data_IF_196992249028
#
_entry.id   IF_196992249028
#
_cell.length_a   1.000
_cell.length_b   1.000
_cell.length_c   1.000
_cell.angle_alpha   90.00
_cell.angle_beta   90.00
_cell.angle_gamma   90.00
#
_symmetry.space_group_name_H-M   'P 1'
#
loop_
_entity.id
_entity.type
_entity.pdbx_description
1 polymer ?
#
# COMPACT_ATOMS: atom_id res chain seq x y z
N UNK A 1 -5.88 2.52 -20.71
CA UNK A 1 -5.38 4.00 -19.33
C UNK A 1 -3.99 2.75 -18.74
N UNK A 2 -2.77 3.52 -18.06
CA UNK A 2 -1.74 3.38 -17.66
C UNK A 2 -1.60 3.92 -16.25
N UNK A 3 -0.87 3.70 -15.37
CA UNK A 3 -0.94 3.94 -13.87
C UNK A 3 -0.34 5.59 -13.98
N UNK A 4 0.90 5.43 -15.55
CA UNK A 4 1.28 7.24 -15.28
C UNK A 4 0.41 8.05 -16.08
N UNK A 5 -0.76 7.61 -16.35
CA UNK A 5 -1.83 8.79 -17.40
C UNK A 5 -2.69 8.85 -16.19
N UNK A 6 -2.97 8.42 -15.50
CA UNK A 6 -3.65 8.48 -13.95
C UNK A 6 -2.62 9.71 -13.43
N UNK A 7 -1.34 9.55 -12.81
CA UNK A 7 -0.90 9.98 -11.97
C UNK A 7 -0.25 11.37 -12.91
N UNK A 8 -0.47 11.15 -13.70
CA UNK A 8 -0.08 12.52 -14.89
C UNK A 8 -1.68 13.63 -14.51
N UNK A 9 -2.90 12.99 -14.94
CA UNK A 9 -3.93 13.32 -14.74
C UNK A 9 -4.51 14.25 -13.43
N UNK A 10 -4.57 13.40 -12.78
CA UNK A 10 -4.10 13.81 -10.88
C UNK A 10 -3.44 14.92 -10.62
N UNK A 11 -2.32 14.93 -10.92
CA UNK A 11 -1.33 16.19 -10.72
C UNK A 11 -1.56 17.10 -11.79
N UNK A 12 -2.62 17.22 -12.85
CA UNK A 12 -2.48 18.59 -13.40
C UNK A 12 -3.91 18.92 -13.16
N UNK A 13 -4.73 18.13 -12.42
CA UNK A 13 -6.24 18.52 -11.53
C UNK A 13 -5.69 18.89 -10.07
N UNK A 14 -4.20 19.64 -9.56
CA UNK A 14 -4.40 18.68 -8.19
C UNK A 14 -4.77 17.82 -7.34
N UNK A 15 -5.35 16.83 -7.80
CA UNK A 15 -5.62 15.88 -7.27
C UNK A 15 -4.60 14.80 -6.42
N UNK A 16 -4.36 14.53 -4.94
CA UNK A 16 -2.92 14.01 -5.00
C UNK A 16 -3.28 12.63 -4.38
N UNK A 17 -5.26 12.12 -3.95
CA UNK A 17 -5.53 11.20 -3.63
C UNK A 17 -6.85 10.59 -4.15
N UNK A 18 -7.49 9.25 -4.52
CA UNK A 18 -8.25 8.58 -5.37
C UNK A 18 -9.07 7.92 -3.93
N UNK A 19 -10.07 7.72 -3.85
CA UNK A 19 -10.96 7.07 -3.02
C UNK A 19 -10.98 5.45 -4.00
N UNK A 20 -10.61 4.50 -3.50
CA UNK A 20 -10.54 3.36 -4.08
C UNK A 20 -12.30 2.52 -3.94
N UNK A 21 -13.22 2.14 -5.20
CA UNK A 21 -14.10 1.83 -5.00
C UNK A 21 -14.22 0.31 -4.57
N UNK A 22 -13.75 -0.22 -3.11
CA UNK A 22 -13.69 -1.46 -3.10
C UNK A 22 -14.37 -1.71 -1.26
N UNK A 23 -14.57 -2.83 -1.32
CA UNK A 23 -15.25 -3.63 0.21
C UNK A 23 -13.98 -4.17 0.46
N UNK A 24 -14.13 -3.56 1.96
CA UNK A 24 -13.06 -4.58 2.33
C UNK A 24 -13.96 -5.12 3.80
N UNK A 25 -13.78 -6.10 3.86
CA UNK A 25 -14.41 -7.40 5.21
C UNK A 25 -14.24 -6.76 6.20
N UNK A 26 -14.84 -6.51 7.47
CA UNK A 26 -14.61 -5.86 9.07
C UNK A 26 -13.88 -7.16 9.76
N UNK A 27 -13.73 -8.37 9.26
CA UNK A 27 -13.04 -9.42 9.78
C UNK A 27 -11.49 -8.79 10.05
N UNK A 28 -10.98 -7.91 8.49
CA UNK A 28 -9.84 -7.75 8.58
C UNK A 28 -9.44 -6.81 9.72
N UNK A 29 -9.93 -5.84 10.31
CA UNK A 29 -9.69 -5.47 11.49
C UNK A 29 -9.52 -6.07 12.66
N UNK A 30 -10.28 -7.27 12.83
CA UNK A 30 -10.06 -8.56 14.05
C UNK A 30 -8.89 -9.32 13.63
N UNK A 31 -8.78 -9.59 12.41
CA UNK A 31 -7.23 -10.34 12.49
C UNK A 31 -6.02 -9.17 12.22
N UNK A 32 -5.93 -8.38 11.72
CA UNK A 32 -5.16 -7.29 11.73
C UNK A 32 -4.96 -7.07 13.55
N UNK A 33 -5.82 -7.35 14.37
CA UNK A 33 -5.51 -6.97 15.78
C UNK A 33 -4.99 -8.44 15.96
N UNK A 34 -5.10 -9.75 16.28
CA UNK A 34 -4.55 -11.21 16.44
C UNK A 34 -3.39 -10.98 15.92
N UNK A 35 -2.98 -10.48 14.37
CA UNK A 35 -1.24 -10.61 13.71
C UNK A 35 -0.65 -9.45 15.07
N UNK A 36 -1.14 -8.56 15.56
CA UNK A 36 -0.50 -7.94 16.47
C UNK A 36 -0.33 -8.05 17.75
N UNK A 37 -1.49 -9.50 18.46
CA UNK A 37 -1.43 -9.81 20.02
C UNK A 37 -0.52 -11.26 19.45
N UNK A 38 0.24 -11.74 18.74
CA UNK A 38 1.09 -12.65 17.56
C UNK A 38 2.17 -11.83 18.00
N UNK A 39 2.51 -10.94 17.82
CA UNK A 39 3.49 -10.30 18.16
C UNK A 39 4.56 -10.01 16.45
N UNK A 40 3.55 -9.85 15.39
CA UNK A 40 4.29 -10.23 14.08
C UNK A 40 4.32 -8.92 13.87
N UNK A 41 4.49 -7.93 14.04
CA UNK A 41 4.86 -6.70 14.09
C UNK A 41 6.16 -6.12 14.41
N UNK A 42 7.11 -5.85 13.30
CA UNK A 42 8.43 -4.97 13.63
C UNK A 42 8.86 -3.91 13.46
N UNK A 43 9.44 -3.25 13.79
CA UNK A 43 9.29 -1.51 13.14
C UNK A 43 9.82 -2.07 11.72
N UNK A 44 9.13 -0.44 11.25
CA UNK A 44 9.11 -0.64 9.68
C UNK A 44 10.16 0.09 9.09
N UNK A 45 10.74 0.83 9.24
CA UNK A 45 12.07 1.72 9.01
C UNK A 45 12.43 2.33 10.86
N UNK A 46 13.95 2.15 10.87
CA UNK A 46 14.55 2.88 11.61
C UNK A 46 14.57 4.37 11.16
N UNK A 47 14.47 5.34 12.27
CA UNK A 47 14.50 6.95 12.22
C UNK A 47 14.23 7.49 11.45
N UNK A 48 12.40 7.24 10.46
CA UNK A 48 11.54 7.54 9.61
C UNK A 48 10.21 7.84 10.38
N UNK A 49 10.12 6.90 11.63
CA UNK A 49 8.86 7.15 12.53
C UNK A 49 9.04 6.68 13.57
N UNK A 50 8.21 7.14 14.76
CA UNK A 50 7.85 6.35 15.69
C UNK A 50 6.47 6.07 16.13
N UNK A 51 6.97 4.46 16.49
CA UNK A 51 5.80 3.25 16.47
C UNK A 51 5.02 2.93 15.38
N UNK A 52 6.02 3.30 14.18
CA UNK A 52 5.70 2.65 12.70
C UNK A 52 6.12 1.20 12.42
N UNK A 53 5.40 0.01 12.65
CA UNK A 53 5.59 -1.05 12.37
C UNK A 53 5.09 -1.68 10.88
N UNK A 54 5.73 -3.12 11.09
CA UNK A 54 4.63 -3.92 9.90
C UNK A 54 4.69 -5.07 10.19
N UNK A 55 4.08 -5.71 9.20
CA UNK A 55 4.29 -7.29 9.08
C UNK A 55 3.27 -7.73 8.00
N UNK A 56 4.20 -8.38 7.16
CA UNK A 56 4.12 -8.50 5.42
C UNK A 56 2.98 -10.08 5.50
N UNK A 57 2.06 -10.19 5.23
CA UNK A 57 1.01 -11.73 5.13
C UNK A 57 1.43 -12.13 3.38
N UNK A 58 1.87 -11.49 2.71
CA UNK A 58 2.85 -12.00 1.64
C UNK A 58 4.22 -11.36 0.93
N UNK A 59 5.28 -12.26 0.91
CA UNK A 59 6.51 -11.37 1.14
C UNK A 59 7.33 -12.30 0.10
N UNK A 60 8.71 -12.34 0.09
CA UNK A 60 10.04 -12.78 -0.28
C UNK A 60 10.58 -14.02 0.25
N UNK A 61 11.17 -14.59 -0.76
CA UNK A 61 12.38 -15.45 -0.25
C UNK A 61 13.54 -15.68 -1.60
N UNK A 62 14.70 -15.52 -0.58
CA UNK A 62 15.72 -15.92 -2.07
C UNK A 62 15.48 -16.93 -2.66
N UNK A 63 15.52 -17.22 -3.67
CA UNK A 63 14.88 -18.67 -5.06
C UNK A 63 15.79 -19.64 -4.62
N UNK A 64 14.76 -20.79 -4.62
CA UNK A 64 15.59 -21.73 -3.72
C UNK A 64 16.02 -21.72 -2.61
N UNK A 65 15.84 -21.13 -1.32
CA UNK A 65 15.78 -21.34 -0.41
C UNK A 65 14.76 -21.60 0.39
N UNK A 66 14.64 -22.38 1.74
CA UNK A 66 13.56 -23.13 2.20
C UNK A 66 12.83 -22.25 2.31
N UNK A 67 11.28 -21.77 2.45
CA UNK A 67 10.49 -20.78 3.31
C UNK A 67 10.57 -21.11 4.93
N UNK A 68 10.42 -22.23 5.24
CA UNK A 68 10.41 -22.50 6.69
C UNK A 68 11.93 -21.39 7.54
N UNK A 69 13.18 -21.12 6.58
CA UNK A 69 14.22 -20.20 6.82
C UNK A 69 13.75 -18.86 7.41
N UNK A 70 12.65 -18.56 6.78
CA UNK A 70 11.89 -17.28 7.35
C UNK A 70 11.48 -16.17 5.97
N UNK A 71 10.46 -15.56 5.59
CA UNK A 71 10.16 -14.31 4.81
C UNK A 71 10.87 -13.05 5.20
N UNK A 72 11.36 -12.71 4.46
CA UNK A 72 12.18 -10.48 4.08
C UNK A 72 11.08 -10.16 4.48
N UNK A 73 9.83 -9.69 5.41
CA UNK A 73 8.98 -9.03 5.75
C UNK A 73 9.12 -7.50 5.55
N UNK A 74 10.36 -6.58 6.08
CA UNK A 74 10.13 -5.69 5.53
C UNK A 74 10.94 -4.52 4.64
N UNK A 75 11.48 -5.35 3.76
CA UNK A 75 12.30 -4.84 2.81
C UNK A 75 12.11 -5.50 1.45
N UNK A 76 12.04 -4.13 -0.09
CA UNK A 76 12.32 -4.88 -1.27
C UNK A 76 13.36 -5.79 -1.16
N UNK A 77 13.42 -6.55 -2.41
CA UNK A 77 14.21 -7.60 -3.16
C UNK A 77 15.53 -6.83 -3.50
N UNK A 78 15.65 -5.73 -3.20
CA UNK A 78 16.81 -4.62 -3.94
C UNK A 78 17.37 -4.23 -2.73
N UNK A 79 16.59 -4.18 -1.15
CA UNK A 79 17.30 -3.77 -0.07
C UNK A 79 18.06 -5.05 0.28
N UNK A 80 17.66 -6.25 -0.13
CA UNK A 80 18.94 -7.10 -0.19
C UNK A 80 19.34 -7.25 -0.72
N UNK A 81 20.02 -6.34 -1.93
CA UNK A 81 20.79 -6.76 -3.51
C UNK A 81 20.31 -7.44 -4.20
N UNK A 82 19.14 -8.51 -3.92
CA UNK A 82 18.52 -8.97 -4.83
C UNK A 82 17.81 -8.42 -5.84
N UNK A 83 17.33 -9.08 -7.30
CA UNK A 83 16.42 -8.75 -8.24
C UNK A 83 14.74 -8.94 -7.95
N UNK A 84 14.25 -8.96 -8.85
CA UNK A 84 12.49 -9.69 -8.41
C UNK A 84 12.82 -11.09 -9.47
N UNK A 85 13.52 -11.25 -10.05
CA UNK A 85 14.01 -12.40 -10.66
C UNK A 85 14.80 -13.58 -9.39
N UNK A 86 15.25 -13.07 -8.56
CA UNK A 86 16.40 -13.90 -7.69
C UNK A 86 15.31 -14.06 -6.33
N UNK A 87 14.35 -14.23 -6.53
CA UNK A 87 13.18 -14.27 -5.31
C UNK A 87 11.64 -15.16 -5.68
N UNK A 88 11.36 -16.01 -4.42
CA UNK A 88 9.84 -16.38 -5.16
C UNK A 88 9.20 -15.69 -3.81
N UNK A 89 7.93 -15.07 -4.21
CA UNK A 89 7.10 -14.72 -3.40
C UNK A 89 5.79 -15.47 -3.03
N UNK A 90 5.08 -15.35 -2.14
CA UNK A 90 4.18 -16.23 -1.56
C UNK A 90 3.63 -16.05 -0.25
N UNK A 91 2.94 -16.49 0.70
CA UNK A 91 1.93 -16.25 1.86
C UNK A 91 3.28 -16.64 3.10
N UNK A 92 3.37 -15.97 3.97
CA UNK A 92 3.86 -16.24 4.97
C UNK A 92 3.13 -16.91 5.99
N UNK A 93 3.64 -17.37 7.41
CA UNK A 93 2.94 -17.97 8.46
C UNK A 93 1.95 -16.65 8.82
N UNK A 94 1.67 -15.02 8.88
CA UNK A 94 0.70 -14.46 9.60
C UNK A 94 -0.50 -14.98 8.52
N UNK A 95 -0.33 -15.15 7.12
CA UNK A 95 -1.91 -15.99 6.47
C UNK A 95 -2.02 -17.04 7.48
N UNK A 96 -1.99 -17.73 8.09
CA UNK A 96 -2.87 -18.79 8.89
C UNK A 96 -3.34 -17.96 10.06
N UNK A 97 -2.91 -16.46 10.60
CA UNK A 97 -3.41 -15.70 11.95
C UNK A 97 -4.37 -15.16 11.10
N UNK A 98 -4.09 -14.81 9.86
CA UNK A 98 -5.27 -13.62 9.00
C UNK A 98 -5.76 -14.45 7.97
N UNK A 99 -6.67 -15.32 8.09
CA UNK A 99 -7.19 -16.58 7.11
C UNK A 99 -7.88 -15.84 6.14
N UNK A 100 -9.07 -15.19 6.57
CA UNK A 100 -10.03 -14.28 5.89
C UNK A 100 -9.49 -13.19 4.89
N UNK A 101 -8.68 -12.17 5.43
CA UNK A 101 -8.09 -11.46 5.18
C UNK A 101 -6.77 -12.13 3.82
N UNK A 102 -6.28 -13.06 4.22
CA UNK A 102 -5.98 -13.76 3.07
C UNK A 102 -6.80 -13.73 1.67
N UNK A 103 -7.77 -14.53 2.31
CA UNK A 103 -9.06 -15.34 1.00
C UNK A 103 -9.36 -13.95 0.01
N UNK A 104 -9.57 -12.77 1.13
CA UNK A 104 -10.14 -11.35 -0.08
C UNK A 104 -9.09 -11.26 -0.38
N UNK A 105 -7.79 -11.15 -0.06
CA UNK A 105 -6.27 -10.72 -1.12
C UNK A 105 -6.13 -11.48 -1.82
N UNK A 106 -6.90 -12.89 -2.27
CA UNK A 106 -6.85 -13.91 -2.99
C UNK A 106 -7.69 -13.44 -4.33
N UNK A 107 -8.58 -13.06 -4.18
CA UNK A 107 -9.83 -12.49 -5.02
C UNK A 107 -9.22 -10.98 -5.84
N UNK A 108 -8.47 -10.35 -4.93
CA UNK A 108 -8.45 -8.92 -4.96
C UNK A 108 -7.70 -8.73 -6.53
N UNK A 109 -7.54 -7.95 -7.57
CA UNK A 109 -6.84 -7.99 -9.16
C UNK A 109 -5.61 -7.52 -8.84
N UNK A 110 -4.96 -8.69 -8.33
CA UNK A 110 -3.29 -8.77 -8.31
C UNK A 110 -3.08 -9.56 -9.52
N UNK A 111 -2.08 -9.78 -10.39
CA UNK A 111 -1.44 -10.82 -10.90
C UNK A 111 -0.98 -11.60 -10.58
N UNK A 112 -0.94 -12.82 -11.01
CA UNK A 112 -0.58 -14.27 -10.14
C UNK A 112 1.04 -14.64 -10.17
N UNK A 113 1.69 -14.81 -9.44
CA UNK A 113 3.03 -15.20 -9.73
C UNK A 113 3.74 -13.73 -9.78
N UNK A 114 3.26 -12.29 -9.77
CA UNK A 114 4.04 -10.97 -9.42
C UNK A 114 4.46 -10.74 -8.29
N UNK A 115 5.18 -9.57 -8.42
CA UNK A 115 5.38 -8.44 -7.34
C UNK A 115 4.34 -8.39 -6.75
N UNK A 116 4.41 -8.87 -5.66
CA UNK A 116 2.97 -8.46 -4.55
C UNK A 116 3.63 -8.55 -2.99
N UNK A 117 3.63 -7.28 -2.60
CA UNK A 117 4.24 -7.47 -1.16
C UNK A 117 3.02 -6.10 -0.62
N UNK A 118 2.13 -7.20 0.05
CA UNK A 118 0.90 -7.10 0.54
C UNK A 118 1.59 -7.18 2.44
N UNK A 119 1.15 -5.95 3.13
CA UNK A 119 1.35 -5.61 4.67
C UNK A 119 0.61 -4.89 5.85
N UNK A 120 0.22 -5.36 6.47
CA UNK A 120 -0.34 -4.53 8.03
C UNK A 120 0.69 -3.62 8.29
N UNK A 121 0.20 -2.87 8.52
CA UNK A 121 0.96 -1.05 8.67
C UNK A 121 0.54 -1.12 10.35
N UNK A 122 1.07 -0.60 11.21
CA UNK A 122 0.95 -0.39 12.60
C UNK A 122 1.52 0.59 12.60
N UNK A 123 0.44 2.63 13.62
CA UNK A 123 0.83 3.08 13.88
C UNK A 123 0.44 3.06 15.37
N UNK A 124 1.08 2.96 16.36
CA UNK A 124 1.09 2.82 17.84
C UNK A 124 0.31 4.58 18.57
N UNK A 125 -0.24 4.30 19.45
CA UNK A 125 -0.88 5.27 20.09
C UNK A 125 0.52 6.55 20.30
N UNK A 126 0.60 7.55 19.85
CA UNK A 126 1.34 9.00 19.65
C UNK A 126 2.62 8.47 18.75
N UNK A 127 2.42 7.05 17.82
CA UNK A 127 3.07 7.03 16.85
C UNK A 127 3.10 8.02 15.42
N UNK A 128 4.35 8.23 15.20
CA UNK A 128 4.40 9.37 13.87
C UNK A 128 5.13 9.07 12.84
N UNK A 129 4.75 9.09 11.41
CA UNK A 129 5.66 9.13 10.23
C UNK A 129 6.07 10.21 9.73
N UNK A 130 7.56 10.89 10.35
CA UNK A 130 7.69 12.11 9.62
C UNK A 130 7.81 12.56 8.31
N UNK A 131 7.87 13.56 7.93
CA UNK A 131 7.27 14.22 6.69
C UNK A 131 8.68 13.97 6.03
N UNK A 132 7.93 12.92 4.30
CA UNK A 132 8.58 12.64 3.49
C UNK A 132 7.94 12.39 2.11
N UNK A 133 8.39 11.80 1.54
CA UNK A 133 8.09 11.14 0.08
C UNK A 133 8.55 10.02 -0.59
N UNK A 134 7.95 9.12 -0.98
CA UNK A 134 8.09 7.91 -1.58
C UNK A 134 8.90 7.90 -3.28
N UNK A 135 8.74 8.90 -3.58
CA UNK A 135 9.08 9.35 -4.79
C UNK A 135 10.39 8.96 -4.91
N UNK A 136 11.23 8.49 -4.40
CA UNK A 136 12.69 7.96 -4.95
C UNK A 136 12.65 7.38 -6.10
N UNK A 137 12.22 8.06 -7.34
CA UNK A 137 13.10 7.58 -8.55
C UNK A 137 14.11 6.41 -9.03
N UNK A 138 13.75 5.32 -8.13
CA UNK A 138 14.99 4.81 -8.07
C UNK A 138 14.46 3.98 -9.33
N UNK A 139 15.85 4.32 -10.16
CA UNK A 139 16.40 4.30 -11.45
C UNK A 139 17.05 2.27 -11.10
N UNK A 140 16.21 1.72 -11.80
CA UNK A 140 16.85 0.51 -12.25
C UNK A 140 18.48 0.57 -12.01
N UNK A 141 19.41 -0.92 -12.13
CA UNK A 141 20.54 -0.64 -12.68
C UNK A 141 20.88 0.02 -14.08
N UNK A 142 20.01 -0.19 -15.03
CA UNK A 142 20.00 0.20 -16.08
C UNK A 142 19.59 1.53 -16.56
N UNK A 143 19.51 2.38 -15.39
CA UNK A 143 18.59 3.84 -15.08
C UNK A 143 17.11 3.79 -15.73
N UNK A 144 16.89 3.15 -15.86
CA UNK A 144 14.75 2.95 -16.55
C UNK A 144 14.20 3.47 -14.77
N UNK A 145 13.27 4.36 -15.21
CA UNK A 145 12.64 4.30 -13.72
C UNK A 145 11.19 3.28 -14.11
N UNK A 146 11.68 2.55 -12.77
CA UNK A 146 10.59 1.50 -12.60
C UNK A 146 9.09 2.11 -12.19
N UNK A 147 7.99 1.71 -13.31
CA UNK A 147 6.66 1.77 -13.29
C UNK A 147 6.00 1.31 -12.37
N UNK A 148 6.40 1.41 -11.16
CA UNK A 148 5.75 0.89 -9.86
C UNK A 148 4.53 1.22 -9.80
N UNK A 149 3.54 0.76 -9.68
CA UNK A 149 1.90 1.42 -9.73
C UNK A 149 1.84 1.94 -8.25
N UNK A 150 1.42 2.64 -7.95
CA UNK A 150 1.38 3.55 -6.69
C UNK A 150 0.87 2.23 -5.72
N UNK A 151 1.08 1.99 -4.20
CA UNK A 151 0.28 1.76 -3.36
C UNK A 151 -1.11 1.80 -3.61
N UNK A 152 -1.95 0.45 -3.14
CA UNK A 152 -3.06 1.20 -2.44
C UNK A 152 -3.12 0.75 -0.96
N UNK A 153 -3.83 2.29 -0.22
CA UNK A 153 -3.84 1.96 1.01
C UNK A 153 -4.98 1.71 1.41
N UNK A 154 -4.98 0.76 2.04
CA UNK A 154 -6.58 0.49 3.09
C UNK A 154 -6.61 0.87 4.60
N UNK A 155 -7.62 1.78 5.13
CA UNK A 155 -7.18 2.02 6.29
C UNK A 155 -8.25 0.69 7.05
N UNK A 156 -7.76 -0.43 7.88
CA UNK A 156 -8.74 -0.95 8.56
C UNK A 156 -9.25 -0.89 9.76
N UNK A 157 -8.68 -0.40 10.71
CA UNK A 157 -9.11 0.50 11.76
C UNK A 157 -8.73 2.15 11.91
N UNK A 158 -9.30 3.15 12.02
CA UNK A 158 -8.91 4.49 11.72
C UNK A 158 -9.52 4.73 13.20
N UNK A 159 -8.52 5.51 14.10
CA UNK A 159 -8.85 6.05 15.41
C UNK A 159 -9.62 7.36 14.99
N UNK A 160 -10.32 8.15 15.87
CA UNK A 160 -10.42 9.35 15.95
C UNK A 160 -8.82 10.02 16.39
N UNK A 161 -8.84 11.14 16.09
CA UNK A 161 -7.06 12.31 15.60
C UNK A 161 -6.20 11.43 15.53
N UNK A 162 -6.39 10.92 14.03
CA UNK A 162 -5.62 10.09 13.93
C UNK A 162 -5.09 10.27 11.81
N UNK A 163 -4.07 10.83 11.63
CA UNK A 163 -4.47 11.31 10.31
C UNK A 163 -2.86 10.82 9.39
N UNK A 164 -3.46 10.67 8.22
CA UNK A 164 -2.24 11.17 7.37
C UNK A 164 -3.01 12.24 5.93
N UNK A 165 -2.24 12.86 6.18
CA UNK A 165 -1.97 14.11 5.27
C UNK A 165 -0.69 14.53 4.25
N UNK A 166 -1.23 15.90 3.73
CA UNK A 166 0.25 16.15 3.23
C UNK A 166 0.93 16.98 3.67
N UNK A 167 1.97 17.48 3.56
CA UNK A 167 2.54 18.52 4.57
C UNK A 167 2.74 19.77 4.01
N UNK A 168 2.00 20.31 2.86
CA UNK A 168 2.33 21.48 2.58
C UNK A 168 0.71 22.34 2.68
N UNK A 169 -0.27 21.48 2.42
CA UNK A 169 -1.58 22.02 1.95
C UNK A 169 -2.36 21.53 4.10
N UNK A 170 -1.84 20.50 4.37
CA UNK A 170 -2.21 19.93 5.63
C UNK A 170 -3.66 19.57 5.11
N UNK A 171 -4.02 19.14 3.87
CA UNK A 171 -5.03 17.99 3.24
C UNK A 171 -4.78 16.51 3.84
N UNK A 172 -6.17 16.46 5.03
CA UNK A 172 -6.08 14.90 5.09
C UNK A 172 -6.82 13.80 3.74
N UNK A 173 -6.18 12.50 3.89
CA UNK A 173 -6.75 11.60 3.43
C UNK A 173 -8.15 11.57 4.57
N UNK A 174 -9.32 11.40 3.92
CA UNK A 174 -10.38 10.95 4.93
C UNK A 174 -10.45 9.74 4.51
N UNK A 175 -9.50 9.05 5.76
CA UNK A 175 -9.72 7.49 6.05
C UNK A 175 -10.96 7.18 7.07
N UNK A 176 -11.73 6.32 6.86
CA UNK A 176 -12.56 5.85 7.61
C UNK A 176 -12.44 4.19 7.77
N UNK A 177 -13.18 3.78 8.64
CA UNK A 177 -12.93 2.14 8.66
C UNK A 177 -13.22 1.65 7.42
N UNK A 178 -12.67 0.82 6.82
CA UNK A 178 -12.80 -0.16 5.91
C UNK A 178 -12.97 0.85 4.62
N UNK A 179 -12.06 1.90 4.45
CA UNK A 179 -11.95 2.32 2.98
C UNK A 179 -10.57 1.88 2.50
N UNK A 180 -10.62 2.58 1.16
CA UNK A 180 -9.27 2.42 0.61
C UNK A 180 -8.86 3.63 -0.29
N UNK A 181 -7.64 3.50 -0.30
CA UNK A 181 -7.28 4.95 -1.33
C UNK A 181 -5.92 4.66 -2.11
N UNK A 182 -5.57 5.20 -3.14
CA UNK A 182 -4.89 5.64 -4.23
C UNK A 182 -3.86 6.85 -3.77
N UNK A 183 -2.79 7.01 -3.32
CA UNK A 183 -2.58 8.67 -3.73
C UNK A 183 -1.27 8.82 -4.16
N UNK A 184 -0.64 9.77 -4.61
CA UNK A 184 0.11 10.42 -5.05
C UNK A 184 1.32 10.52 -4.05
N UNK A 185 2.06 9.53 -4.02
CA UNK A 185 3.24 8.87 -2.83
C UNK A 185 4.43 10.05 -3.20
N UNK A 186 4.88 10.66 -4.39
CA UNK A 186 5.56 11.66 -4.64
C UNK A 186 5.65 12.94 -4.02
N UNK A 187 4.47 13.51 -3.16
CA UNK A 187 4.21 14.48 -2.57
C UNK A 187 4.58 14.22 -1.30
N UNK A 188 5.28 15.08 -0.54
CA UNK A 188 5.81 15.41 0.41
C UNK A 188 4.31 15.25 1.57
N UNK A 189 4.32 14.14 2.40
CA UNK A 189 3.04 13.63 3.33
C UNK A 189 3.82 13.31 4.45
N UNK A 190 2.82 12.95 5.54
CA UNK A 190 2.93 13.04 7.11
C UNK A 190 1.79 12.01 7.74
N UNK A 191 1.81 11.29 8.81
CA UNK A 191 0.75 10.56 9.68
C UNK A 191 1.38 10.37 11.32
N UNK A 192 0.35 10.76 11.75
CA UNK A 192 0.47 11.30 13.29
C UNK A 192 -0.99 10.26 14.26
N UNK A 193 -0.74 9.46 14.87
CA UNK A 193 -1.72 8.77 15.89
C UNK A 193 -1.57 9.32 17.62
N UNK A 194 -2.59 10.60 17.39
CA UNK A 194 -2.90 11.29 19.20
C UNK A 194 -3.77 10.52 19.50
N UNK A 195 -4.15 9.33 18.82
CA UNK A 195 -5.12 8.82 20.10
C UNK A 195 -4.65 7.61 21.12
N UNK A 196 -5.44 7.00 21.60
CA UNK A 196 -4.61 6.03 22.67
C UNK A 196 -5.19 4.52 22.41
N UNK A 197 -5.22 4.15 20.56
CA UNK A 197 -5.83 2.74 20.48
C UNK A 197 -4.62 2.97 19.11
N UNK A 198 -4.49 1.80 18.45
CA UNK A 198 -3.19 1.04 17.66
C UNK A 198 -4.58 1.32 16.33
N UNK A 199 -4.05 2.15 15.48
CA UNK A 199 -4.23 2.59 14.33
C UNK A 199 -3.44 1.34 13.20
N UNK A 200 -4.80 0.62 12.35
CA UNK A 200 -4.18 -0.61 11.97
C UNK A 200 -4.50 -0.38 10.00
N UNK A 201 -3.24 -0.11 9.15
CA UNK A 201 -3.76 0.27 7.88
C UNK A 201 -3.47 -1.49 7.12
N UNK A 202 -3.67 -0.95 5.85
CA UNK A 202 -3.02 -2.29 4.69
C UNK A 202 -2.41 -1.79 3.60
N UNK A 203 -1.08 -2.23 3.34
CA UNK A 203 -0.75 -1.09 1.79
C UNK A 203 -0.60 -2.90 0.88
N UNK A 204 -0.68 -2.12 -0.36
CA UNK A 204 -0.43 -3.12 -1.17
C UNK A 204 -0.11 -2.78 -2.29
N UNK A 205 1.41 -3.14 -2.47
CA UNK A 205 1.78 -3.13 -3.50
C UNK A 205 1.73 -4.15 -4.69
N UNK A 206 2.10 -4.07 -5.85
CA UNK A 206 1.88 -4.96 -7.15
C UNK A 206 1.76 -4.64 -8.28
N UNK A 207 1.45 -5.07 -9.63
CA UNK A 207 1.94 -4.45 -10.98
C UNK A 207 0.72 -4.12 -11.13
N UNK A 208 0.59 -3.32 -12.27
CA UNK A 208 -0.94 -2.49 -12.57
C UNK A 208 -1.24 -3.52 -13.87
N UNK A 209 -1.89 -4.00 -13.90
CA UNK A 209 -2.85 -4.97 -14.48
C UNK A 209 -4.17 -4.20 -15.26
N UNK A 210 -4.77 -5.40 -15.95
CA UNK A 210 -6.08 -5.26 -16.59
C UNK A 210 -7.10 -5.36 -15.54
N UNK A 211 -7.09 -5.67 -14.56
CA UNK A 211 -7.86 -5.82 -13.20
C UNK A 211 -7.94 -4.81 -12.72
N UNK A 212 -6.52 -4.24 -12.09
CA UNK A 212 -6.22 -2.98 -11.40
C UNK A 212 -6.68 -1.53 -12.28
N UNK A 213 -6.69 -1.86 -13.50
CA UNK A 213 -6.99 -1.00 -14.23
C UNK A 213 -8.44 -0.99 -14.33
N UNK A 214 -8.75 -1.77 -14.47
CA UNK A 214 -10.49 -1.72 -13.99
C UNK A 214 -11.18 -1.22 -12.61
N UNK A 215 -10.71 -1.54 -11.86
CA UNK A 215 -10.59 -1.25 -10.49
C UNK A 215 -10.51 0.61 -10.28
N UNK A 216 -9.53 0.99 -10.90
CA UNK A 216 -9.21 2.26 -10.85
C UNK A 216 -10.30 3.34 -12.32
N UNK A 217 -10.12 2.64 -12.81
CA UNK A 217 -11.20 3.06 -13.82
C UNK A 217 -12.81 3.05 -13.26
N UNK A 218 -13.31 2.41 -12.69
CA UNK A 218 -14.73 2.45 -11.42
C UNK A 218 -14.80 3.80 -10.60
N UNK A 219 -13.77 3.62 -9.77
CA UNK A 219 -13.13 3.99 -8.83
C UNK A 219 -13.22 6.01 -9.20
N UNK A 220 -12.20 6.21 -10.01
CA UNK A 220 -12.66 7.45 -10.95
C UNK A 220 -13.68 8.22 -11.64
N UNK A 221 -14.63 7.00 -12.14
CA UNK A 221 -15.79 7.11 -12.88
C UNK A 221 -17.01 7.77 -11.82
N UNK A 222 -16.93 7.05 -10.48
CA UNK A 222 -17.84 7.13 -9.54
C UNK A 222 -17.34 8.79 -8.68
N UNK A 223 -16.07 8.98 -8.62
CA UNK A 223 -15.56 10.52 -8.03
C UNK A 223 -15.93 11.62 -8.72
N UNK A 224 -15.54 11.28 -10.10
CA UNK A 224 -15.40 12.52 -11.31
C UNK A 224 -16.39 12.30 -12.63
N UNK A 225 -17.28 11.45 -12.26
CA UNK A 225 -18.27 11.40 -13.44
C UNK A 225 -17.34 10.00 -14.79
N UNK A 226 -18.08 9.63 -15.70
CA UNK A 226 -17.87 9.18 -17.35
C UNK A 226 -16.63 9.57 -18.00
N UNK A 227 -16.93 11.04 -17.96
CA UNK A 227 -15.79 11.75 -18.84
C UNK A 227 -14.51 11.91 -18.75
N UNK A 228 -14.17 12.05 -17.11
CA UNK A 228 -12.39 11.84 -16.56
C UNK A 228 -11.80 10.81 -17.49
N UNK A 229 -12.34 9.42 -17.87
CA UNK A 229 -12.05 8.34 -18.47
C UNK A 229 -11.54 8.92 -19.62
N UNK A 230 -12.26 9.71 -20.80
CA UNK A 230 -12.04 9.96 -22.26
C UNK A 230 -10.57 10.76 -22.01
N UNK A 231 -10.71 12.13 -21.00
CA UNK A 231 -9.10 13.09 -20.74
C UNK A 231 -8.34 12.04 -20.35
N UNK A 232 -8.15 10.81 -19.48
CA UNK A 232 -7.32 10.71 -19.17
C UNK A 232 -6.81 9.24 -20.72
N UNK A 233 -7.60 8.79 -21.20
CA UNK A 233 -7.33 7.83 -22.23
C UNK A 233 -6.53 8.63 -23.74
N UNK A 234 -7.21 9.97 -23.49
CA UNK A 234 -6.84 10.86 -24.80
C UNK A 234 -5.53 11.53 -24.35
N UNK A 235 -4.83 11.45 -22.79
CA UNK A 235 -3.64 11.87 -22.62
C UNK A 235 -2.46 11.18 -23.90
N UNK A 236 -1.63 11.98 -24.95
CA UNK A 236 -0.53 11.02 -25.11
C UNK A 236 0.32 10.93 -24.70
N UNK A 237 0.87 9.27 -24.31
CA UNK A 237 2.23 9.16 -23.73
C UNK A 237 3.33 9.71 -23.73
#
# INVERSE_FOLDING_TARGET
MTHKQITNWCRKNDIWYLKIDIEIPEVCIQEAQAVYDEGFFVDHRYGDGLGWRSASIHSFVEKGSDPSMGWYHTKNPDGHGLSENDVDWGWTEIAEVAPETKRWLEDFPHKENSYRRLRFMLLEPGGAIVDHNDSNEKRDREGRTRNIAGAINLAFYQPENCYLRRTDTKEELPFENCTGFWFDNGVDHEALNSSNENRYHFIMHGGFNKEREKLMRQSLAKQFGKDVLREIDNQKT
#
